data_IF_392262934030
#
_entry.id   IF_392262934030
#
_cell.length_a   1.000
_cell.length_b   1.000
_cell.length_c   1.000
_cell.angle_alpha   90.00
_cell.angle_beta   90.00
_cell.angle_gamma   90.00
#
_symmetry.space_group_name_H-M   'P 1'
#
loop_
_entity.id
_entity.type
_entity.pdbx_description
1 polymer ?
#
# COMPACT_ATOMS: atom_id res chain seq x y z
N UNK A 1 -6.94 16.31 3.15
CA UNK A 1 -5.18 15.67 3.42
C UNK A 1 -4.50 16.07 1.72
N UNK A 2 -3.30 16.27 1.35
CA UNK A 2 -2.75 16.19 0.14
C UNK A 2 -2.77 14.75 -0.17
N UNK A 3 -2.52 13.92 -0.99
CA UNK A 3 -1.74 13.03 -1.26
C UNK A 3 -0.07 13.22 -1.22
N UNK A 4 0.08 11.80 -0.66
CA UNK A 4 1.20 11.93 -0.41
C UNK A 4 2.85 10.72 -1.23
N UNK A 5 3.22 11.23 -1.89
CA UNK A 5 3.88 10.28 -3.01
C UNK A 5 5.27 9.99 -2.15
N UNK A 6 6.01 11.02 -1.17
CA UNK A 6 6.83 10.37 -0.95
C UNK A 6 6.73 9.30 -0.02
N UNK A 7 8.19 9.01 0.24
CA UNK A 7 7.71 7.60 1.51
C UNK A 7 8.19 7.99 2.77
N UNK A 8 6.30 7.15 3.33
CA UNK A 8 5.77 7.90 4.85
C UNK A 8 5.66 6.90 5.83
N UNK A 9 5.69 5.82 5.69
CA UNK A 9 5.75 4.61 6.42
C UNK A 9 6.57 4.90 7.89
N UNK A 10 5.97 4.47 8.62
CA UNK A 10 6.10 4.68 10.32
C UNK A 10 5.76 3.63 11.26
N UNK A 11 6.50 3.34 11.75
CA UNK A 11 5.61 2.64 12.81
C UNK A 11 6.20 3.49 14.42
N UNK A 12 4.60 3.78 14.91
CA UNK A 12 4.98 4.74 16.44
C UNK A 12 5.55 4.17 17.37
N UNK A 13 5.53 3.05 17.51
CA UNK A 13 6.15 2.15 18.60
C UNK A 13 7.86 1.80 18.46
N UNK A 14 8.08 2.35 17.38
CA UNK A 14 9.90 1.84 16.80
C UNK A 14 10.52 2.55 16.21
N UNK A 15 11.71 3.19 16.47
CA UNK A 15 12.71 4.08 15.65
C UNK A 15 12.99 3.42 14.81
N UNK A 16 12.98 3.23 13.37
CA UNK A 16 13.19 3.48 12.23
C UNK A 16 15.22 3.66 12.22
N UNK A 17 15.80 2.39 11.98
CA UNK A 17 17.17 2.69 11.87
C UNK A 17 17.27 3.59 10.71
N UNK A 18 16.56 3.47 9.39
CA UNK A 18 16.96 3.81 8.36
C UNK A 18 15.40 4.51 7.87
N UNK A 19 15.02 5.55 7.12
CA UNK A 19 13.47 5.85 6.60
C UNK A 19 12.45 4.44 5.50
N UNK A 20 13.43 3.43 5.35
CA UNK A 20 13.12 2.67 4.16
C UNK A 20 12.16 1.60 4.90
N UNK A 21 12.84 1.43 6.32
CA UNK A 21 13.23 -0.43 7.11
C UNK A 21 11.59 0.02 7.17
N UNK A 22 10.04 0.68 7.24
CA UNK A 22 8.82 0.21 7.68
C UNK A 22 8.20 -0.01 6.49
N UNK A 23 8.98 0.66 5.07
CA UNK A 23 8.46 0.27 4.22
C UNK A 23 8.89 -0.79 3.64
N UNK A 24 9.94 -1.51 3.51
CA UNK A 24 10.52 -3.31 3.19
C UNK A 24 9.95 -3.85 3.82
N UNK A 25 9.68 -3.81 5.50
CA UNK A 25 8.92 -4.40 6.27
C UNK A 25 7.01 -4.90 5.62
N UNK A 26 6.54 -3.93 5.23
CA UNK A 26 5.23 -3.80 5.05
C UNK A 26 5.14 -4.31 3.95
N UNK A 27 6.47 -4.48 2.44
CA UNK A 27 6.73 -5.24 1.59
C UNK A 27 6.54 -6.78 1.74
N UNK A 28 7.60 -7.59 2.96
CA UNK A 28 8.04 -8.42 3.59
C UNK A 28 6.51 -8.66 3.67
N UNK A 29 5.78 -8.48 4.40
CA UNK A 29 4.85 -8.63 5.07
C UNK A 29 3.75 -9.14 3.78
N UNK A 30 3.22 -8.24 2.68
CA UNK A 30 3.01 -8.58 1.78
C UNK A 30 3.41 -9.71 1.11
N UNK A 31 4.75 -10.01 0.68
CA UNK A 31 5.24 -11.46 -0.07
C UNK A 31 5.05 -12.65 1.11
N UNK A 32 5.05 -12.25 2.27
CA UNK A 32 4.53 -13.67 2.96
C UNK A 32 2.64 -13.74 2.77
N UNK A 33 2.36 -12.81 2.58
CA UNK A 33 0.62 -13.48 2.72
C UNK A 33 0.62 -13.88 1.05
N UNK A 34 1.08 -13.68 0.25
CA UNK A 34 0.87 -14.12 -0.82
C UNK A 34 1.49 -15.85 -1.05
N UNK A 35 2.48 -16.20 -0.14
CA UNK A 35 3.13 -17.34 -0.28
C UNK A 35 2.83 -18.63 -0.69
N UNK A 36 1.58 -18.69 -0.16
CA UNK A 36 0.85 -19.91 -0.28
C UNK A 36 -0.34 -19.45 -1.69
N UNK A 37 -1.02 -19.06 -2.20
CA UNK A 37 -1.96 -18.37 -2.82
C UNK A 37 -1.44 -18.73 -4.40
N UNK A 38 -2.50 -19.16 -5.23
CA UNK A 38 -2.46 -18.79 -6.32
C UNK A 38 -2.10 -17.50 -7.19
N UNK A 39 -1.77 -17.27 -8.14
CA UNK A 39 -1.76 -15.78 -9.01
C UNK A 39 -3.35 -15.07 -8.86
N UNK A 40 -4.68 -15.94 -8.91
CA UNK A 40 -6.10 -15.66 -8.99
C UNK A 40 -6.80 -15.22 -7.40
N UNK A 41 -5.67 -16.03 -6.11
CA UNK A 41 -6.16 -15.72 -5.09
C UNK A 41 -5.13 -14.79 -4.25
N UNK A 42 -4.09 -14.57 -4.86
CA UNK A 42 -3.03 -12.98 -4.60
C UNK A 42 -3.59 -12.09 -5.09
N UNK A 43 -4.27 -12.44 -6.28
CA UNK A 43 -5.04 -10.58 -7.19
C UNK A 43 -6.41 -10.30 -6.50
N UNK A 44 -6.79 -11.38 -5.35
CA UNK A 44 -8.38 -11.20 -5.00
C UNK A 44 -7.91 -10.68 -3.72
N UNK A 45 -6.69 -10.98 -3.20
CA UNK A 45 -6.26 -10.36 -1.75
C UNK A 45 -5.97 -9.26 -2.02
N UNK A 46 -5.17 -8.48 -2.98
CA UNK A 46 -4.54 -7.49 -2.95
C UNK A 46 -5.93 -6.22 -3.12
N UNK A 47 -7.18 -7.01 -4.17
CA UNK A 47 -8.27 -6.45 -4.50
C UNK A 47 -9.05 -5.92 -3.09
N UNK A 48 -8.81 -6.91 -2.04
CA UNK A 48 -9.82 -6.51 -0.62
C UNK A 48 -8.82 -5.90 0.04
N UNK A 49 -7.65 -6.14 0.23
CA UNK A 49 -6.60 -4.93 0.58
C UNK A 49 -6.69 -3.64 0.48
N UNK A 50 -6.77 -3.51 -1.30
CA UNK A 50 -6.94 -1.69 -1.62
C UNK A 50 -8.49 -1.47 -0.74
N UNK A 51 -9.48 -2.20 -1.09
CA UNK A 51 -11.12 -1.78 -0.31
C UNK A 51 -10.62 -1.54 0.67
N UNK A 52 -10.52 -2.15 1.46
CA UNK A 52 -10.05 -1.79 3.18
C UNK A 52 -8.90 -0.53 3.26
N UNK A 53 -8.32 -0.82 2.93
CA UNK A 53 -7.64 0.54 2.99
C UNK A 53 -7.97 2.20 2.56
N UNK A 54 -8.92 1.58 1.23
CA UNK A 54 -9.63 2.54 0.58
C UNK A 54 -10.82 3.30 1.75
N UNK A 55 -11.67 2.03 2.20
CA UNK A 55 -12.36 2.57 3.05
C UNK A 55 -11.89 3.23 4.14
N UNK A 56 -10.55 2.88 4.81
CA UNK A 56 -9.69 3.55 5.78
C UNK A 56 -9.59 5.32 5.59
N UNK A 57 -9.33 5.61 4.58
CA UNK A 57 -8.82 6.59 3.78
C UNK A 57 -10.43 7.55 3.30
N UNK A 58 -11.14 6.87 3.25
CA UNK A 58 -12.74 7.92 3.31
C UNK A 58 -12.42 9.07 2.18
N UNK A 59 -11.38 9.40 1.23
CA UNK A 59 -11.86 10.31 0.90
C UNK A 59 -11.59 10.03 -0.72
N UNK A 60 -13.10 10.11 -1.50
CA UNK A 60 -13.03 9.80 -2.74
C UNK A 60 -11.98 10.53 -3.79
N UNK A 61 -12.06 12.10 -3.45
CA UNK A 61 -11.03 12.66 -4.18
C UNK A 61 -9.59 12.59 -4.15
N UNK A 62 -9.23 11.98 -3.20
CA UNK A 62 -7.76 11.75 -3.05
C UNK A 62 -7.51 10.16 -3.63
N UNK A 63 -8.56 9.23 -3.61
CA UNK A 63 -8.22 8.00 -4.35
C UNK A 63 -8.47 7.93 -5.48
N UNK A 64 -9.20 8.82 -6.62
CA UNK A 64 -9.23 9.07 -7.68
C UNK A 64 -7.85 9.96 -7.98
N UNK A 65 -7.12 10.86 -7.23
CA UNK A 65 -5.90 11.16 -7.77
C UNK A 65 -4.77 10.33 -7.31
N UNK A 66 -5.13 9.13 -6.76
CA UNK A 66 -4.31 8.13 -6.48
C UNK A 66 -4.27 7.57 -7.43
N UNK A 67 -5.36 7.11 -8.24
CA UNK A 67 -5.59 5.95 -9.28
C UNK A 67 -4.59 6.75 -10.52
N UNK A 68 -4.99 7.86 -11.02
CA UNK A 68 -4.12 8.73 -11.87
C UNK A 68 -2.71 8.40 -11.91
N UNK A 69 -2.12 8.60 -10.25
CA UNK A 69 -0.77 8.69 -10.58
C UNK A 69 -0.12 7.13 -10.66
N UNK A 70 -0.84 6.17 -10.48
CA UNK A 70 -0.76 5.10 -10.56
C UNK A 70 -0.92 4.45 -12.13
N UNK A 71 -1.79 5.42 -12.81
CA UNK A 71 -2.07 5.09 -14.36
C UNK A 71 -0.79 5.59 -15.08
N UNK A 72 -0.25 6.47 -14.56
CA UNK A 72 1.01 7.07 -15.19
C UNK A 72 1.97 6.59 -15.34
N UNK A 73 2.00 6.20 -13.61
CA UNK A 73 3.82 5.07 -13.62
C UNK A 73 2.93 3.60 -14.01
N UNK A 74 2.16 3.11 -14.63
CA UNK A 74 2.17 1.69 -15.63
C UNK A 74 2.19 2.23 -17.20
N UNK A 75 2.47 2.99 -17.37
CA UNK A 75 2.51 3.50 -18.73
C UNK A 75 4.09 3.59 -19.05
#
# INVERSE_FOLDING_TARGET
>A
MPLILDPNFHDPNRKAQHDYDCGDEFFEMLCEAHRDLSDEQAAAFDARLILVLANHVGDLSLLREAMRVASEAAR
#
